data_IF_879787629576
#
_entry.id   IF_879787629576
#
_cell.length_a   1.000
_cell.length_b   1.000
_cell.length_c   1.000
_cell.angle_alpha   90.00
_cell.angle_beta   90.00
_cell.angle_gamma   90.00
#
_symmetry.space_group_name_H-M   'P 1'
#
loop_
_entity.id
_entity.type
_entity.pdbx_description
1 polymer ?
#
# COMPACT_ATOMS: atom_id res chain seq x y z
N UNK A 1 -26.01 5.70 -22.77
CA UNK A 1 -27.34 4.76 -21.66
C UNK A 1 -26.58 4.71 -20.45
N UNK A 2 -27.86 4.22 -19.24
CA UNK A 2 -27.04 4.33 -17.40
C UNK A 2 -26.30 2.84 -17.45
N UNK A 3 -25.47 3.17 -16.58
CA UNK A 3 -24.90 1.72 -15.88
C UNK A 3 -24.65 1.51 -14.35
N UNK A 4 -24.78 2.69 -13.73
CA UNK A 4 -24.79 2.91 -12.49
C UNK A 4 -25.64 4.03 -11.84
N UNK A 5 -26.81 4.10 -11.25
CA UNK A 5 -27.51 5.24 -10.52
C UNK A 5 -27.35 4.88 -8.92
N UNK A 6 -26.94 5.53 -7.95
CA UNK A 6 -27.27 6.27 -6.85
C UNK A 6 -27.76 7.27 -6.52
N UNK A 7 -29.15 7.19 -5.85
CA UNK A 7 -29.88 7.79 -5.69
C UNK A 7 -30.01 8.41 -4.21
N UNK A 8 -30.35 8.91 -3.89
CA UNK A 8 -30.48 9.55 -2.49
C UNK A 8 -30.16 8.81 -1.19
N UNK A 9 -28.89 7.94 -2.14
CA UNK A 9 -27.89 7.18 -0.49
C UNK A 9 -27.79 7.79 0.90
N UNK A 10 -28.33 7.45 1.57
CA UNK A 10 -27.81 7.45 3.29
C UNK A 10 -27.92 6.01 3.68
N UNK A 11 -26.47 6.09 4.41
CA UNK A 11 -25.82 4.19 5.27
C UNK A 11 -27.04 4.58 6.43
N UNK A 12 -27.09 2.99 6.64
CA UNK A 12 -27.84 2.54 8.35
C UNK A 12 -26.62 3.06 9.64
N UNK A 13 -25.30 2.89 9.44
CA UNK A 13 -24.19 2.79 10.21
C UNK A 13 -23.91 4.78 10.16
N UNK A 14 -24.17 5.23 11.18
CA UNK A 14 -23.78 6.81 11.49
C UNK A 14 -22.34 7.27 11.04
N UNK A 15 -21.10 6.41 11.13
CA UNK A 15 -19.60 6.37 10.82
C UNK A 15 -19.39 6.13 9.70
N UNK A 16 -20.62 5.41 8.80
CA UNK A 16 -20.28 5.16 7.50
C UNK A 16 -21.32 6.51 6.72
N UNK A 17 -21.36 7.06 7.08
CA UNK A 17 -22.44 8.56 6.37
C UNK A 17 -21.65 9.53 5.74
N UNK A 18 -21.79 9.64 4.66
CA UNK A 18 -21.83 11.02 4.27
C UNK A 18 -22.23 11.85 4.60
N UNK A 19 -21.65 13.77 4.77
CA UNK A 19 -22.30 14.84 5.13
C UNK A 19 -24.15 15.04 4.27
N UNK A 20 -24.19 14.61 3.22
CA UNK A 20 -25.17 14.97 2.20
C UNK A 20 -25.70 13.44 1.70
N UNK A 21 -26.66 13.33 1.28
CA UNK A 21 -27.28 12.33 0.56
C UNK A 21 -26.65 11.74 -1.02
N UNK A 22 -26.23 10.73 -1.01
CA UNK A 22 -25.08 10.32 -1.61
C UNK A 22 -26.35 10.13 -3.38
N UNK A 23 -25.40 11.05 -4.15
CA UNK A 23 -26.22 11.09 -5.96
C UNK A 23 -25.18 10.96 -6.43
N UNK A 24 -25.01 10.02 -7.44
CA UNK A 24 -24.33 9.58 -8.41
C UNK A 24 -24.50 8.76 -9.65
N UNK A 25 -24.29 9.29 -10.64
CA UNK A 25 -24.78 8.40 -12.08
C UNK A 25 -23.81 8.61 -12.80
N UNK A 26 -23.76 7.33 -13.54
CA UNK A 26 -22.14 6.28 -14.55
C UNK A 26 -23.27 6.26 -15.64
N UNK A 27 -23.13 7.02 -16.77
CA UNK A 27 -23.59 5.93 -18.11
C UNK A 27 -22.56 5.66 -18.42
N UNK A 28 -22.78 4.97 -19.88
CA UNK A 28 -21.83 4.05 -20.77
C UNK A 28 -21.04 5.25 -21.12
N UNK A 29 -19.65 4.60 -21.55
CA UNK A 29 -18.73 5.14 -22.27
C UNK A 29 -18.26 6.11 -21.24
N UNK A 30 -18.58 6.55 -20.43
CA UNK A 30 -17.60 7.30 -19.41
C UNK A 30 -16.21 6.76 -17.94
N UNK A 31 -16.07 7.42 -18.08
CA UNK A 31 -14.33 6.78 -17.02
C UNK A 31 -14.30 7.84 -16.18
N UNK A 32 -14.17 7.17 -15.03
CA UNK A 32 -14.29 8.06 -14.12
C UNK A 32 -13.00 8.11 -12.99
N UNK A 33 -12.43 9.33 -12.56
CA UNK A 33 -11.71 9.27 -11.48
C UNK A 33 -12.99 10.07 -10.13
N UNK A 34 -12.54 9.09 -8.75
CA UNK A 34 -12.82 9.58 -7.43
C UNK A 34 -12.07 10.21 -7.19
N UNK A 35 -12.18 11.62 -6.72
CA UNK A 35 -10.82 12.60 -5.96
C UNK A 35 -10.97 12.74 -4.73
N UNK A 36 -10.04 12.85 -4.10
CA UNK A 36 -10.29 13.51 -2.82
C UNK A 36 -8.82 13.45 -1.68
N UNK A 37 -8.86 13.65 -0.56
CA UNK A 37 -7.51 13.34 0.18
C UNK A 37 -7.90 11.86 1.02
N UNK A 38 -6.66 11.64 2.12
CA UNK A 38 -6.75 10.48 3.06
C UNK A 38 -7.61 10.80 3.32
N UNK A 39 -8.74 9.58 3.58
CA UNK A 39 -10.04 9.80 4.45
C UNK A 39 -11.08 10.74 4.34
N UNK A 40 -10.93 10.82 2.98
CA UNK A 40 -12.40 11.30 2.55
C UNK A 40 -13.37 11.10 2.26
N UNK A 41 -13.51 9.33 2.07
CA UNK A 41 -14.42 8.67 1.63
C UNK A 41 -14.54 7.98 0.37
N UNK A 42 -13.51 8.21 -0.32
CA UNK A 42 -13.40 7.64 -1.36
C UNK A 42 -13.71 6.08 -1.15
N UNK A 43 -13.27 5.35 -0.47
CA UNK A 43 -13.15 3.47 -0.57
C UNK A 43 -14.86 3.18 -0.18
N UNK A 44 -15.29 4.65 0.74
CA UNK A 44 -16.80 4.21 1.27
C UNK A 44 -17.78 4.28 0.06
N UNK A 45 -17.50 5.03 -1.04
CA UNK A 45 -18.59 5.45 -1.88
C UNK A 45 -18.39 3.96 -2.89
N UNK A 46 -16.87 3.50 -2.73
CA UNK A 46 -17.18 2.58 -4.01
C UNK A 46 -17.65 1.11 -3.10
N UNK A 47 -17.59 1.50 -2.01
CA UNK A 47 -18.48 0.07 -0.84
C UNK A 47 -20.12 0.38 -1.27
N UNK A 48 -20.76 1.38 -1.17
CA UNK A 48 -21.75 1.79 -1.53
C UNK A 48 -22.39 1.20 -2.64
N UNK A 49 -21.24 1.77 -3.88
CA UNK A 49 -21.70 0.93 -5.18
C UNK A 49 -21.71 -0.05 -5.28
N UNK A 50 -21.15 -1.20 -4.59
CA UNK A 50 -21.10 -2.69 -4.32
C UNK A 50 -22.42 -2.75 -3.46
N UNK A 51 -22.77 -2.00 -2.84
CA UNK A 51 -23.83 -2.55 -1.39
C UNK A 51 -23.48 -3.34 -0.68
N UNK A 52 -22.29 -2.98 -0.35
CA UNK A 52 -21.32 -3.59 1.02
C UNK A 52 -22.48 -3.31 1.99
N UNK A 53 -23.18 -2.57 2.48
CA UNK A 53 -23.67 -2.09 3.49
C UNK A 53 -25.08 -1.50 3.44
N UNK A 54 -26.20 -2.14 4.32
CA UNK A 54 -27.33 -1.51 4.41
C UNK A 54 -27.65 -0.18 3.88
N UNK A 55 -28.38 0.15 3.65
CA UNK A 55 -28.93 2.10 3.73
C UNK A 55 -30.20 2.09 4.39
N UNK A 56 -30.23 2.98 4.98
CA UNK A 56 -31.59 3.89 5.67
C UNK A 56 -32.29 4.20 4.61
N UNK A 57 -32.07 5.13 3.45
CA UNK A 57 -32.35 5.94 2.54
C UNK A 57 -31.95 5.60 1.41
N UNK A 58 -32.59 5.72 0.43
CA UNK A 58 -31.98 5.75 -1.41
C UNK A 58 -31.68 4.15 -1.45
N UNK A 59 -31.38 3.86 -3.12
CA UNK A 59 -31.13 2.63 -3.79
C UNK A 59 -29.57 3.17 -4.89
N UNK A 60 -29.66 2.11 -5.05
CA UNK A 60 -28.22 2.07 -6.42
C UNK A 60 -28.93 1.01 -7.55
N UNK A 61 -29.13 1.61 -8.46
CA UNK A 61 -29.81 1.07 -9.54
C UNK A 61 -28.98 0.84 -10.74
N UNK A 62 -28.24 -0.31 -11.43
CA UNK A 62 -27.73 -1.02 -12.10
C UNK A 62 -28.54 -1.70 -13.46
N UNK A 63 -27.34 -1.33 -14.55
CA UNK A 63 -28.54 -1.86 -16.30
C UNK A 63 -28.83 -3.07 -16.50
N UNK A 64 -28.12 -3.93 -15.46
CA UNK A 64 -28.48 -5.44 -15.95
C UNK A 64 -29.22 -6.66 -15.31
N UNK A 65 -29.58 -7.18 -14.92
CA UNK A 65 -30.00 -8.61 -14.30
C UNK A 65 -28.91 -9.38 -13.76
N UNK A 66 -28.63 -9.34 -12.43
CA UNK A 66 -28.04 -10.10 -11.05
C UNK A 66 -27.45 -9.70 -10.66
N UNK A 67 -26.50 -10.17 -10.02
CA UNK A 67 -25.99 -9.80 -8.37
C UNK A 67 -24.69 -8.58 -9.03
N UNK A 68 -24.93 -7.76 -7.98
CA UNK A 68 -23.86 -6.83 -8.15
C UNK A 68 -22.71 -6.76 -8.13
N UNK A 69 -22.14 -8.40 -7.32
CA UNK A 69 -21.01 -8.84 -7.29
C UNK A 69 -20.05 -9.20 -8.55
N UNK A 70 -21.37 -9.65 -10.07
CA UNK A 70 -20.59 -9.76 -11.25
C UNK A 70 -20.71 -8.71 -11.86
N UNK A 71 -21.70 -7.88 -11.70
CA UNK A 71 -21.11 -6.57 -12.76
C UNK A 71 -20.33 -5.40 -11.97
N UNK A 72 -20.09 -5.33 -10.66
CA UNK A 72 -19.16 -4.43 -10.24
C UNK A 72 -17.68 -5.18 -9.37
N UNK A 73 -16.83 -5.25 -10.00
CA UNK A 73 -15.53 -5.69 -9.52
C UNK A 73 -14.62 -4.52 -8.93
N UNK A 74 -14.21 -4.98 -7.69
CA UNK A 74 -12.78 -3.86 -7.30
C UNK A 74 -11.75 -4.57 -6.56
N UNK A 75 -11.16 -3.45 -6.72
CA UNK A 75 -9.21 -4.38 -6.68
C UNK A 75 -9.07 -2.94 -5.66
N UNK A 76 -8.52 -3.08 -4.55
CA UNK A 76 -8.16 -2.64 -3.31
C UNK A 76 -6.85 -3.14 -3.41
N UNK A 77 -5.41 -2.25 -3.75
CA UNK A 77 -3.98 -2.68 -3.84
C UNK A 77 -3.11 -3.20 -2.61
N UNK A 78 -3.96 -2.45 -1.37
CA UNK A 78 -3.86 -2.25 -0.36
C UNK A 78 -3.58 -3.90 -0.21
N UNK A 79 -4.74 -4.63 -0.12
CA UNK A 79 -5.11 -5.81 0.17
C UNK A 79 -4.58 -6.52 -0.83
N UNK A 80 -3.43 -6.65 -1.57
CA UNK A 80 -2.71 -7.38 -2.86
C UNK A 80 -2.54 -8.68 -2.79
N UNK A 81 -2.38 -8.73 -1.16
CA UNK A 81 -1.17 -10.63 -1.22
C UNK A 81 -2.95 -11.00 -0.46
N UNK A 82 -3.80 -10.44 -0.05
CA UNK A 82 -4.83 -11.02 0.87
C UNK A 82 -5.82 -11.41 -0.32
N UNK A 83 -6.24 -10.63 -1.51
CA UNK A 83 -6.68 -10.96 -2.59
C UNK A 83 -6.20 -12.57 -3.41
N UNK A 84 -4.49 -12.65 -3.17
CA UNK A 84 -3.89 -13.58 -4.13
C UNK A 84 -4.11 -14.34 -3.59
N UNK A 85 -5.18 -15.15 -2.27
CA UNK A 85 -4.99 -16.37 -1.38
C UNK A 85 -4.26 -16.50 -0.67
N UNK A 86 -2.55 -15.13 -0.43
CA UNK A 86 -1.73 -16.07 0.43
C UNK A 86 -1.93 -15.68 1.77
N UNK A 87 -3.45 -16.17 2.36
CA UNK A 87 -3.45 -16.13 3.82
C UNK A 87 -2.44 -16.22 4.93
N UNK A 88 -1.41 -17.33 4.57
CA UNK A 88 -0.50 -17.86 5.48
C UNK A 88 0.65 -17.42 5.11
N UNK A 89 1.04 -17.04 4.26
CA UNK A 89 2.56 -16.47 4.73
C UNK A 89 2.94 -15.31 5.45
N UNK A 90 3.91 -15.86 6.29
CA UNK A 90 4.79 -14.20 6.97
C UNK A 90 5.44 -13.75 5.85
N UNK A 91 5.51 -12.65 6.26
CA UNK A 91 6.93 -12.01 5.68
C UNK A 91 7.98 -12.33 5.23
N UNK A 92 8.60 -13.15 6.21
CA UNK A 92 9.68 -13.72 6.32
C UNK A 92 9.84 -14.66 5.02
N UNK A 93 9.08 -15.60 4.87
CA UNK A 93 8.58 -16.71 3.93
C UNK A 93 9.08 -16.22 2.27
N UNK A 94 9.05 -14.91 1.77
CA UNK A 94 9.60 -14.33 0.98
C UNK A 94 10.73 -14.63 0.61
N UNK A 95 11.80 -14.75 1.57
CA UNK A 95 13.34 -14.85 1.34
C UNK A 95 13.41 -16.13 1.61
N UNK A 96 13.11 -17.33 2.40
CA UNK A 96 13.06 -18.42 2.41
C UNK A 96 12.84 -19.66 1.37
N UNK A 97 13.89 -19.93 0.80
CA UNK A 97 13.48 -21.00 -0.22
C UNK A 97 12.86 -22.60 -0.66
N UNK A 98 12.81 -23.05 0.88
CA UNK A 98 12.35 -24.31 1.29
C UNK A 98 10.42 -24.16 1.64
N UNK A 99 10.36 -23.36 2.16
CA UNK A 99 8.74 -23.22 2.69
C UNK A 99 7.91 -22.41 1.16
N UNK A 100 8.22 -22.58 0.13
CA UNK A 100 7.21 -22.74 -0.86
C UNK A 100 6.59 -23.05 -1.75
N UNK A 101 6.75 -24.33 -1.42
CA UNK A 101 5.83 -25.77 -2.29
C UNK A 101 4.44 -25.63 -2.18
N UNK A 102 3.97 -25.34 -1.20
CA UNK A 102 2.26 -25.09 -0.81
C UNK A 102 1.73 -23.98 -2.13
N UNK A 103 3.01 -22.82 -2.15
CA UNK A 103 2.26 -21.51 -2.89
C UNK A 103 1.77 -21.88 -4.32
N UNK A 104 0.17 -21.62 -4.74
CA UNK A 104 0.09 -21.39 -5.73
C UNK A 104 0.09 -21.08 -7.10
N UNK A 105 0.67 -21.54 -8.01
CA UNK A 105 1.08 -21.06 -9.33
C UNK A 105 0.30 -20.51 -9.94
N UNK A 106 0.53 -18.91 -10.65
CA UNK A 106 -0.44 -18.01 -11.53
C UNK A 106 -1.38 -19.01 -12.38
N UNK A 107 -0.67 -19.58 -13.26
CA UNK A 107 -1.78 -20.99 -14.28
C UNK A 107 -2.50 -21.39 -13.39
N UNK A 108 -2.45 -21.84 -12.17
CA UNK A 108 -3.44 -22.99 -11.31
C UNK A 108 -4.82 -21.69 -11.21
N UNK A 109 -4.04 -20.49 -10.54
CA UNK A 109 -5.86 -19.24 -9.94
C UNK A 109 -6.28 -19.20 -11.41
N UNK A 110 -5.78 -18.96 -13.04
CA UNK A 110 -6.62 -19.03 -13.99
C UNK A 110 -7.14 -20.09 -14.37
N UNK A 111 -6.99 -21.18 -14.03
CA UNK A 111 -7.17 -22.90 -14.67
C UNK A 111 -8.80 -22.50 -14.76
N UNK A 112 -9.60 -22.00 -14.26
CA UNK A 112 -11.25 -21.62 -14.02
C UNK A 112 -11.61 -21.02 -15.84
N UNK A 113 -11.02 -20.30 -15.89
CA UNK A 113 -11.19 -19.42 -17.50
C UNK A 113 -10.42 -20.45 -18.34
N UNK A 114 -9.41 -21.25 -18.22
CA UNK A 114 -9.02 -22.34 -19.45
C UNK A 114 -9.65 -22.43 -20.49
N UNK A 115 -11.32 -22.15 -20.88
CA UNK A 115 -11.98 -22.49 -21.85
C UNK A 115 -12.36 -21.16 -22.30
N UNK A 116 -11.98 -20.13 -22.24
CA UNK A 116 -12.38 -18.77 -22.30
C UNK A 116 -11.50 -18.45 -23.44
N UNK A 117 -12.29 -18.08 -24.76
CA UNK A 117 -11.37 -17.07 -25.93
C UNK A 117 -10.78 -16.02 -25.93
N UNK A 118 -10.84 -15.56 -24.74
CA UNK A 118 -10.71 -14.34 -24.08
C UNK A 118 -9.22 -14.23 -23.43
N UNK A 119 -8.35 -15.21 -23.11
CA UNK A 119 -7.79 -15.75 -21.86
C UNK A 119 -6.72 -15.20 -22.70
N UNK A 120 -6.50 -16.41 -23.87
CA UNK A 120 -5.42 -15.77 -24.74
C UNK A 120 -4.85 -14.28 -24.89
N UNK A 121 -5.68 -13.72 -25.57
CA UNK A 121 -5.93 -12.22 -25.62
C UNK A 121 -5.38 -11.36 -24.60
N UNK A 122 -6.42 -11.90 -23.30
CA UNK A 122 -6.09 -10.74 -21.96
C UNK A 122 -4.71 -11.16 -21.65
N UNK A 123 -4.35 -12.38 -21.62
CA UNK A 123 -2.65 -12.62 -21.45
C UNK A 123 -1.63 -11.83 -22.17
N UNK A 124 -1.80 -12.08 -23.45
CA UNK A 124 -0.92 -10.92 -24.62
C UNK A 124 -0.97 -9.56 -24.49
N UNK A 125 -2.44 -9.39 -24.02
CA UNK A 125 -2.37 -7.67 -23.64
C UNK A 125 -2.11 -6.82 -22.52
N UNK A 126 -1.94 -8.12 -21.67
CA UNK A 126 -1.01 -7.09 -20.58
C UNK A 126 0.30 -7.96 -20.61
N UNK A 127 0.81 -8.66 -21.21
CA UNK A 127 2.29 -9.35 -21.58
C UNK A 127 2.07 -9.76 -20.09
N UNK A 128 1.64 -11.13 -19.50
CA UNK A 128 1.76 -12.00 -18.67
C UNK A 128 2.28 -13.74 -18.60
N UNK A 129 1.96 -13.26 -19.65
CA UNK A 129 2.39 -15.09 -20.03
C UNK A 129 3.62 -15.35 -19.64
N UNK A 130 4.45 -14.72 -19.34
CA UNK A 130 5.91 -15.06 -18.42
C UNK A 130 5.79 -15.12 -16.94
N UNK A 131 4.74 -15.04 -16.51
CA UNK A 131 4.15 -15.04 -15.11
C UNK A 131 3.31 -16.11 -14.84
N UNK A 132 3.06 -16.98 -15.96
CA UNK A 132 2.39 -18.65 -15.69
C UNK A 132 2.86 -19.04 -14.97
N UNK A 133 3.93 -19.31 -15.40
CA UNK A 133 4.94 -20.50 -14.42
C UNK A 133 5.26 -20.35 -13.21
N UNK A 134 5.22 -18.70 -12.69
CA UNK A 134 5.70 -18.10 -11.64
C UNK A 134 4.67 -18.74 -10.14
N UNK A 135 5.39 -18.78 -9.15
CA UNK A 135 4.53 -18.91 -7.80
C UNK A 135 4.04 -17.12 -7.37
N UNK A 136 3.17 -17.46 -7.19
CA UNK A 136 2.42 -15.89 -7.07
C UNK A 136 3.11 -14.77 -5.70
N UNK A 137 3.56 -15.59 -4.92
CA UNK A 137 4.66 -14.45 -4.04
C UNK A 137 5.82 -14.35 -4.45
N UNK A 138 6.81 -14.68 -5.42
CA UNK A 138 7.51 -14.30 -6.20
C UNK A 138 7.37 -13.28 -7.47
N UNK A 139 6.02 -12.79 -7.88
CA UNK A 139 5.78 -12.14 -8.41
C UNK A 139 6.37 -10.59 -7.41
N UNK A 140 6.77 -9.01 -8.80
CA UNK A 140 7.06 -7.88 -8.20
C UNK A 140 5.42 -7.56 -7.60
N UNK A 141 5.40 -6.24 -7.45
CA UNK A 141 4.32 -5.12 -7.38
C UNK A 141 3.87 -5.18 -8.54
N UNK A 142 4.37 -4.76 -9.34
CA UNK A 142 3.68 -4.78 -10.90
C UNK A 142 3.11 -5.62 -11.06
N UNK A 143 3.61 -6.95 -11.18
CA UNK A 143 3.61 -8.07 -11.67
C UNK A 143 2.47 -8.85 -11.22
N UNK A 144 2.12 -8.80 -9.72
CA UNK A 144 1.36 -9.21 -9.08
C UNK A 144 0.08 -8.19 -9.25
N UNK A 145 0.05 -6.75 -9.54
CA UNK A 145 -1.14 -6.09 -9.94
C UNK A 145 -1.56 -6.16 -11.42
N UNK A 146 -0.63 -6.10 -12.45
CA UNK A 146 -1.31 -7.13 -13.82
C UNK A 146 -1.76 -8.34 -13.58
N UNK A 147 -1.36 -9.36 -12.52
CA UNK A 147 -2.17 -10.49 -12.19
C UNK A 147 -3.45 -10.65 -12.00
N UNK A 148 -3.75 -9.55 -11.17
CA UNK A 148 -5.35 -9.46 -10.12
C UNK A 148 -6.28 -8.86 -11.18
N UNK A 149 -5.50 -7.49 -11.97
CA UNK A 149 -6.47 -6.99 -13.21
C UNK A 149 -6.61 -7.82 -14.11
N UNK A 150 -6.01 -8.63 -14.29
CA UNK A 150 -6.21 -9.87 -15.93
C UNK A 150 -6.93 -10.88 -14.77
N UNK A 151 -7.24 -11.70 -13.87
CA UNK A 151 -7.81 -12.31 -12.69
C UNK A 151 -9.27 -11.51 -12.83
N UNK A 152 -9.37 -10.23 -12.85
CA UNK A 152 -10.40 -9.84 -12.44
C UNK A 152 -11.60 -9.32 -13.74
N UNK A 153 -10.50 -8.97 -15.11
CA UNK A 153 -11.37 -9.02 -16.37
C UNK A 153 -11.35 -10.14 -16.97
N UNK A 154 -11.36 -11.15 -16.50
CA UNK A 154 -11.71 -12.57 -16.98
C UNK A 154 -12.95 -12.82 -16.71
N UNK A 155 -13.19 -12.58 -15.44
CA UNK A 155 -14.65 -12.64 -14.27
C UNK A 155 -15.94 -11.38 -15.48
N UNK A 156 -15.73 -10.74 -16.26
CA UNK A 156 -16.33 -9.47 -17.44
C UNK A 156 -17.29 -8.75 -16.65
N UNK A 157 -16.63 -7.69 -15.84
CA UNK A 157 -17.21 -6.63 -15.28
C UNK A 157 -17.60 -5.87 -16.44
N UNK A 158 -18.51 -5.50 -15.91
CA UNK A 158 -19.17 -3.57 -16.41
C UNK A 158 -18.38 -3.08 -16.02
N UNK A 159 -18.40 -2.64 -14.46
CA UNK A 159 -17.36 -1.89 -14.07
C UNK A 159 -16.37 -2.50 -13.17
N UNK A 160 -15.27 -1.78 -13.16
CA UNK A 160 -13.84 -2.08 -12.21
C UNK A 160 -13.79 -0.66 -12.16
N UNK A 161 -13.33 -0.99 -10.58
CA UNK A 161 -13.35 -0.44 -9.48
C UNK A 161 -11.60 -0.78 -9.29
N UNK A 162 -10.56 0.31 -9.49
CA UNK A 162 -9.37 0.44 -8.71
C UNK A 162 -8.53 1.46 -7.81
N UNK A 163 -8.83 1.07 -6.87
CA UNK A 163 -8.50 1.49 -5.63
C UNK A 163 -6.90 2.19 -5.44
N UNK A 164 -6.71 3.07 -5.49
CA UNK A 164 -5.14 3.81 -5.63
C UNK A 164 -4.35 2.80 -6.44
N UNK A 165 -4.43 2.61 -7.71
CA UNK A 165 -3.44 1.92 -8.73
C UNK A 165 -2.19 2.18 -9.01
N UNK A 166 -1.87 3.20 -8.72
CA UNK A 166 -0.43 3.79 -8.90
C UNK A 166 0.84 4.04 -7.43
N UNK A 167 -0.29 3.48 -6.68
CA UNK A 167 0.79 3.77 -5.22
C UNK A 167 1.77 2.52 -5.44
N UNK A 168 3.26 2.67 -5.05
CA UNK A 168 4.20 1.89 -5.49
C UNK A 168 5.04 1.50 -6.81
N UNK A 169 4.20 1.95 -8.10
CA UNK A 169 4.55 1.88 -9.34
C UNK A 169 5.47 2.92 -9.47
N UNK A 170 6.85 2.64 -10.53
CA UNK A 170 7.52 3.28 -11.16
C UNK A 170 6.97 3.69 -12.12
N UNK A 171 7.75 4.95 -12.46
CA UNK A 171 6.65 5.73 -13.81
C UNK A 171 6.97 5.10 -15.09
N UNK A 172 7.84 3.93 -15.68
CA UNK A 172 7.49 3.31 -16.21
C UNK A 172 6.09 2.20 -16.18
N UNK A 173 6.34 1.52 -14.97
CA UNK A 173 5.16 0.85 -14.89
C UNK A 173 3.77 1.58 -14.54
N UNK A 174 4.03 2.55 -13.81
CA UNK A 174 2.65 3.33 -14.04
C UNK A 174 2.08 3.42 -16.02
N UNK A 175 3.08 4.16 -16.53
CA UNK A 175 2.56 4.29 -17.69
C UNK A 175 2.14 3.33 -18.81
N UNK A 176 2.73 2.14 -18.20
CA UNK A 176 2.30 0.84 -18.91
C UNK A 176 0.77 0.45 -18.60
N UNK A 177 0.90 0.56 -17.25
CA UNK A 177 -1.08 0.17 -16.74
C UNK A 177 -2.02 1.18 -16.90
N UNK A 178 -1.44 2.85 -17.58
CA UNK A 178 -2.34 3.67 -17.77
C UNK A 178 -2.88 3.45 -19.06
N UNK A 179 -1.69 2.70 -20.16
CA UNK A 179 -2.29 2.14 -21.20
C UNK A 179 -2.94 1.20 -21.52
N UNK A 180 -2.70 0.24 -20.77
CA UNK A 180 -3.12 -1.04 -20.78
C UNK A 180 -4.53 -0.77 -20.10
N UNK A 181 -5.10 0.03 -19.54
CA UNK A 181 -6.49 0.26 -18.97
C UNK A 181 -6.96 0.77 -20.28
N UNK A 182 -6.38 1.99 -20.30
CA UNK A 182 -7.20 2.43 -22.25
C UNK A 182 -7.48 1.52 -23.10
N UNK A 183 -6.64 0.82 -23.55
CA UNK A 183 -6.56 -0.28 -24.47
C UNK A 183 -7.83 -1.47 -23.89
N UNK A 184 -7.88 -1.50 -22.69
CA UNK A 184 -9.32 -2.55 -22.07
C UNK A 184 -10.63 -1.57 -22.39
N UNK A 185 -10.79 -0.47 -21.93
CA UNK A 185 -11.58 0.33 -22.17
C UNK A 185 -12.69 0.94 -23.36
N UNK A 186 -11.41 0.25 -24.22
CA UNK A 186 -11.78 0.77 -26.14
C UNK A 186 -12.18 -0.79 -26.44
N UNK A 187 -11.61 -2.30 -25.98
CA UNK A 187 -11.60 -3.13 -26.25
C UNK A 187 -13.35 -4.05 -25.78
N UNK A 188 -13.34 -3.88 -24.41
CA UNK A 188 -14.24 -4.82 -23.44
C UNK A 188 -15.85 -3.97 -22.97
N UNK A 189 -15.47 -2.89 -23.85
CA UNK A 189 -16.53 -2.01 -23.16
C UNK A 189 -16.73 -1.41 -21.52
N UNK A 190 -15.71 -2.07 -20.85
CA UNK A 190 -15.15 -2.24 -19.06
C UNK A 190 -15.83 -0.55 -18.70
N UNK A 191 -16.42 -0.01 -17.93
CA UNK A 191 -16.27 1.24 -17.52
C UNK A 191 -15.14 0.82 -16.03
N UNK A 192 -14.10 1.99 -16.27
CA UNK A 192 -13.07 1.96 -15.02
C UNK A 192 -13.24 3.03 -14.23
N UNK A 193 -14.13 2.94 -12.85
CA UNK A 193 -13.78 3.85 -11.84
C UNK A 193 -12.40 4.18 -11.06
N UNK A 194 -11.73 4.80 -11.18
CA UNK A 194 -10.66 5.21 -10.47
C UNK A 194 -10.46 6.20 -9.11
N UNK A 195 -9.81 5.57 -7.37
CA UNK A 195 -10.00 6.05 -6.68
C UNK A 195 -8.64 6.93 -6.35
N UNK A 196 -8.25 7.61 -6.17
CA UNK A 196 -6.88 8.94 -6.49
C UNK A 196 -7.04 9.69 -5.13
N UNK A 197 -5.88 9.45 -4.87
CA UNK A 197 -5.50 10.43 -3.50
C UNK A 197 -4.27 11.91 -4.20
N UNK A 198 -4.49 11.57 -5.34
CA UNK A 198 -3.51 12.63 -6.08
C UNK A 198 -4.16 13.05 -7.21
N UNK A 199 -4.42 14.41 -7.47
CA UNK A 199 -5.01 14.93 -8.67
C UNK A 199 -4.08 14.78 -9.62
N UNK A 200 -2.85 14.27 -9.91
CA UNK A 200 -1.68 14.56 -11.02
C UNK A 200 -1.71 12.99 -11.39
N UNK A 201 -1.98 12.13 -10.69
CA UNK A 201 -2.53 10.49 -11.12
C UNK A 201 -3.78 10.53 -11.63
N UNK A 202 -4.77 11.64 -12.51
CA UNK A 202 -5.67 11.28 -13.40
C UNK A 202 -5.01 11.17 -14.61
N UNK A 203 -5.33 9.80 -14.98
CA UNK A 203 -4.82 9.56 -16.50
C UNK A 203 -5.67 10.05 -17.44
N UNK A 204 -5.24 10.37 -18.94
CA UNK A 204 -6.04 11.37 -19.84
C UNK A 204 -7.16 10.53 -20.42
N UNK A 205 -7.45 9.07 -20.24
CA UNK A 205 -8.23 8.33 -20.45
C UNK A 205 -9.70 8.66 -19.74
N UNK A 206 -9.57 9.26 -18.63
CA UNK A 206 -10.80 9.26 -17.73
C UNK A 206 -11.50 11.05 -18.07
N UNK A 207 -12.58 10.78 -18.43
CA UNK A 207 -13.61 11.92 -18.82
C UNK A 207 -14.14 12.36 -17.63
N UNK A 208 -14.19 11.92 -16.59
CA UNK A 208 -14.97 12.66 -15.55
C UNK A 208 -14.39 12.47 -14.33
N UNK A 209 -14.79 13.37 -13.11
CA UNK A 209 -14.39 13.50 -12.20
C UNK A 209 -15.40 13.47 -10.97
N UNK A 210 -15.64 12.81 -10.06
CA UNK A 210 -16.47 13.09 -8.45
C UNK A 210 -14.89 13.41 -7.76
N UNK A 211 -15.00 14.78 -7.22
CA UNK A 211 -14.46 15.29 -6.00
C UNK A 211 -15.27 14.72 -4.71
N UNK A 212 -14.36 14.65 -3.90
CA UNK A 212 -14.75 14.08 -1.89
C UNK A 212 -14.20 14.87 -1.15
N UNK A 213 -14.79 15.70 -0.44
CA UNK A 213 -13.81 16.45 0.53
C UNK A 213 -14.62 16.15 1.86
N UNK A 214 -13.80 15.86 2.76
CA UNK A 214 -14.43 15.68 4.46
C UNK A 214 -16.07 14.77 4.58
N UNK A 215 -16.04 13.53 3.37
CA UNK A 215 -17.22 12.67 3.61
C UNK A 215 -18.57 13.60 2.82
N UNK A 216 -17.74 14.51 1.71
CA UNK A 216 -18.94 15.28 1.27
C UNK A 216 -19.01 15.13 -0.44
N UNK A 217 -19.39 14.52 -1.47
CA UNK A 217 -19.33 14.37 -2.71
C UNK A 217 -19.97 15.66 -3.54
N UNK A 218 -19.18 16.16 -3.77
CA UNK A 218 -18.80 17.64 -4.64
C UNK A 218 -19.47 17.15 -5.88
N UNK A 219 -20.07 18.06 -6.69
CA UNK A 219 -20.85 17.91 -7.85
C UNK A 219 -19.54 17.43 -9.25
N UNK A 220 -20.14 16.64 -9.83
CA UNK A 220 -19.21 15.70 -10.90
C UNK A 220 -19.11 16.33 -11.72
N UNK A 221 -17.85 16.85 -12.42
CA UNK A 221 -16.95 17.55 -13.43
C UNK A 221 -16.21 16.77 -14.11
N UNK A 222 -16.11 17.39 -15.77
CA UNK A 222 -15.75 16.29 -16.52
C UNK A 222 -14.16 16.40 -16.20
N UNK A 223 -13.06 16.07 -16.54
CA UNK A 223 -11.75 15.74 -16.85
C UNK A 223 -11.38 17.24 -16.84
N UNK A 224 -11.70 18.09 -17.84
CA UNK A 224 -10.89 19.05 -18.50
C UNK A 224 -11.22 20.37 -16.96
N UNK A 225 -13.09 20.41 -16.57
CA UNK A 225 -13.20 21.01 -16.21
C UNK A 225 -12.59 21.55 -14.28
N UNK A 226 -12.32 20.08 -14.14
CA UNK A 226 -11.66 19.69 -12.92
C UNK A 226 -10.10 20.33 -12.74
N UNK A 227 -9.32 19.94 -14.05
CA UNK A 227 -7.88 20.05 -14.35
C UNK A 227 -7.83 21.67 -14.42
N UNK A 228 -8.41 22.49 -14.86
CA UNK A 228 -8.75 23.94 -14.84
C UNK A 228 -9.02 24.65 -13.90
N UNK A 229 -9.54 23.50 -12.53
CA UNK A 229 -10.18 24.46 -11.06
C UNK A 229 -8.97 24.18 -10.35
N UNK A 230 -8.36 25.55 -10.59
CA UNK A 230 -6.82 25.60 -9.12
C UNK A 230 -7.19 25.43 -8.24
N UNK A 231 -8.64 26.45 -7.88
CA UNK A 231 -9.11 26.98 -6.61
C UNK A 231 -9.57 25.38 -5.71
N UNK A 232 -10.19 24.62 -6.84
CA UNK A 232 -10.61 23.26 -6.25
C UNK A 232 -9.98 22.67 -5.84
N UNK A 233 -9.12 22.31 -6.70
CA UNK A 233 -7.35 21.48 -6.54
C UNK A 233 -6.76 22.17 -5.39
N UNK A 234 -6.55 23.22 -4.99
CA UNK A 234 -5.75 23.81 -3.50
C UNK A 234 -6.57 23.63 -2.44
N UNK A 235 -7.90 23.73 -2.46
CA UNK A 235 -9.08 23.50 -1.61
C UNK A 235 -9.01 21.83 -1.19
N UNK A 236 -9.14 20.78 -2.17
CA UNK A 236 -9.28 19.44 -2.18
C UNK A 236 -7.89 18.99 -1.37
N UNK A 237 -6.26 19.52 -1.69
CA UNK A 237 -5.20 19.19 -1.53
C UNK A 237 -4.24 19.90 -0.89
N UNK A 238 -4.56 20.83 0.22
CA UNK A 238 -4.10 22.15 0.52
C UNK A 238 -2.74 22.08 0.77
N UNK A 239 -1.84 22.54 0.19
CA UNK A 239 -0.43 22.29 -0.08
C UNK A 239 0.30 23.11 1.35
N UNK A 240 -0.18 23.88 2.41
CA UNK A 240 -0.28 24.25 3.38
C UNK A 240 0.06 23.23 4.62
N UNK A 241 0.14 22.16 4.12
CA UNK A 241 0.28 21.15 5.69
C UNK A 241 1.48 21.15 5.76
N UNK A 242 2.62 21.28 5.47
CA UNK A 242 3.81 21.36 5.27
C UNK A 242 4.56 22.37 6.77
N UNK A 243 3.55 23.12 7.31
CA UNK A 243 4.05 24.34 8.54
C UNK A 243 4.04 23.49 9.50
N UNK A 244 3.33 21.83 9.96
CA UNK A 244 3.51 21.02 10.72
C UNK A 244 4.97 21.23 11.59
N UNK A 245 6.04 20.94 10.08
CA UNK A 245 7.30 21.35 10.20
C UNK A 245 8.13 22.23 11.27
N UNK A 246 7.34 23.44 11.59
CA UNK A 246 7.84 24.59 12.49
C UNK A 246 7.62 24.04 14.06
N UNK A 247 6.51 23.60 14.37
CA UNK A 247 6.34 23.33 14.97
C UNK A 247 6.52 21.95 15.68
N UNK A 248 7.17 20.73 14.88
CA UNK A 248 8.01 19.94 15.23
C UNK A 248 9.80 19.98 15.70
N UNK A 249 9.94 21.30 15.29
CA UNK A 249 11.12 21.76 16.30
C UNK A 249 11.12 22.04 17.52
N UNK A 250 9.97 22.31 17.98
CA UNK A 250 9.69 22.81 19.43
C UNK A 250 9.11 21.67 19.83
N UNK A 251 8.91 19.94 19.49
CA UNK A 251 8.49 18.62 19.77
C UNK A 251 9.84 18.14 21.13
N UNK A 252 10.08 18.15 22.16
CA UNK A 252 11.02 17.35 22.46
C UNK A 252 10.86 16.04 22.13
N UNK A 253 12.33 15.46 21.25
CA UNK A 253 11.73 13.97 21.02
C UNK A 253 12.32 13.09 22.22
N UNK A 254 11.68 11.85 22.18
CA UNK A 254 11.86 11.30 23.44
C UNK A 254 12.86 10.44 22.87
N UNK A 255 14.14 10.65 22.64
CA UNK A 255 15.09 10.54 21.96
C UNK A 255 16.57 10.95 23.26
N UNK A 256 17.31 9.96 23.45
CA UNK A 256 18.41 10.87 24.14
C UNK A 256 19.76 11.04 22.71
N UNK A 257 19.83 12.72 22.40
CA UNK A 257 20.55 12.58 21.07
C UNK A 257 21.75 12.19 21.32
N UNK A 258 22.59 12.07 22.49
CA UNK A 258 23.91 11.77 22.74
C UNK A 258 23.86 10.48 22.62
N UNK A 259 22.87 9.58 22.55
CA UNK A 259 23.17 8.26 22.76
C UNK A 259 23.91 8.05 21.35
N UNK A 260 23.37 8.93 20.20
CA UNK A 260 23.71 8.54 19.05
C UNK A 260 25.10 8.58 18.65
N UNK A 261 25.68 9.79 19.28
CA UNK A 261 27.47 9.90 18.67
C UNK A 261 28.35 9.27 19.48
N UNK A 262 27.95 7.99 20.28
CA UNK A 262 29.03 6.95 21.26
C UNK A 262 29.26 5.89 20.86
N UNK A 263 28.25 5.50 20.21
CA UNK A 263 28.27 3.50 20.07
C UNK A 263 28.55 3.29 18.89
N UNK A 264 28.78 3.59 17.84
CA UNK A 264 29.54 2.78 16.29
C UNK A 264 29.88 3.87 15.55
N UNK A 265 31.13 3.46 14.63
CA UNK A 265 31.38 4.27 13.48
C UNK A 265 30.74 3.92 12.80
N UNK A 266 30.70 2.71 11.64
CA UNK A 266 29.95 2.67 10.78
C UNK A 266 28.62 1.71 11.29
N UNK A 267 27.67 2.49 10.61
CA UNK A 267 26.13 1.63 10.61
C UNK A 267 25.88 0.75 9.86
N UNK A 268 26.52 0.46 9.12
CA UNK A 268 26.36 -0.63 7.83
C UNK A 268 27.89 -0.69 7.08
N UNK A 269 27.77 -1.92 6.87
CA UNK A 269 29.38 -1.94 5.75
C UNK A 269 29.44 -3.05 5.00
N UNK A 270 28.90 -3.70 3.37
CA UNK A 270 28.92 -4.56 3.36
C UNK A 270 30.36 -4.46 2.00
N UNK A 271 30.48 -5.48 2.23
CA UNK A 271 31.80 -6.21 1.39
C UNK A 271 31.40 -7.18 0.30
N UNK A 272 31.82 -6.74 -1.11
CA UNK A 272 31.53 -8.07 -2.16
C UNK A 272 29.97 -8.74 -2.03
N UNK A 273 29.39 -8.05 -1.47
CA UNK A 273 27.78 -8.92 -1.29
C UNK A 273 27.20 -9.35 -2.67
N UNK A 274 26.46 -10.47 -2.62
CA UNK A 274 26.04 -11.20 -3.97
C UNK A 274 24.99 -11.78 -3.40
N UNK A 275 23.71 -11.54 -4.48
CA UNK A 275 22.77 -12.07 -3.51
C UNK A 275 21.68 -12.53 -4.96
N UNK A 276 21.48 -14.55 -4.84
CA UNK A 276 20.88 -15.01 -5.68
C UNK A 276 19.98 -16.21 -5.94
N UNK A 277 19.01 -15.96 -6.05
CA UNK A 277 17.83 -16.88 -6.15
C UNK A 277 17.50 -17.84 -7.44
N UNK A 278 17.80 -19.00 -7.17
CA UNK A 278 18.08 -20.11 -8.45
C UNK A 278 18.83 -19.84 -9.44
N UNK A 279 18.61 -19.36 -10.66
CA UNK A 279 19.20 -18.79 -11.70
C UNK A 279 19.47 -17.67 -11.49
N UNK A 280 18.79 -16.60 -11.16
CA UNK A 280 18.94 -14.78 -11.36
C UNK A 280 19.56 -14.78 -10.05
N UNK A 281 20.37 -13.46 -10.46
CA UNK A 281 21.09 -12.61 -9.47
C UNK A 281 20.77 -11.58 -9.45
N UNK A 282 20.28 -11.27 -7.94
CA UNK A 282 19.95 -9.84 -7.47
C UNK A 282 20.90 -8.52 -7.36
N UNK A 283 21.95 -9.17 -6.61
CA UNK A 283 22.58 -8.16 -6.60
C UNK A 283 24.15 -8.92 -6.77
N UNK A 284 24.90 -7.85 -7.06
CA UNK A 284 26.14 -8.54 -8.09
C UNK A 284 27.17 -7.77 -7.34
N UNK A 285 28.38 -7.97 -6.34
CA UNK A 285 29.18 -7.83 -6.07
C UNK A 285 29.28 -6.14 -5.49
N UNK A 286 28.29 -6.06 -4.61
CA UNK A 286 28.06 -4.81 -3.96
C UNK A 286 28.90 -4.31 -2.81
N UNK A 287 29.63 -3.71 -2.80
CA UNK A 287 30.36 -2.70 -1.65
C UNK A 287 29.37 -1.49 -0.79
N UNK A 288 29.18 -1.20 0.10
CA UNK A 288 28.62 -0.48 0.42
C UNK A 288 29.05 0.21 1.80
N UNK A 289 28.66 1.43 2.24
CA UNK A 289 29.44 1.56 3.93
C UNK A 289 28.39 3.03 4.07
N UNK A 290 28.02 2.64 5.09
CA UNK A 290 26.87 3.82 5.81
C UNK A 290 27.41 3.93 7.09
N UNK A 291 28.06 5.36 7.38
CA UNK A 291 28.76 5.89 8.53
C UNK A 291 27.58 6.37 9.95
N UNK A 292 27.96 6.23 10.98
CA UNK A 292 26.90 6.75 12.07
C UNK A 292 25.96 8.53 11.76
N UNK A 293 25.20 8.29 11.69
CA UNK A 293 24.82 9.85 11.46
C UNK A 293 24.18 10.22 9.91
N UNK A 294 25.06 9.72 9.11
CA UNK A 294 24.28 9.32 7.63
C UNK A 294 22.58 9.24 7.44
N UNK A 295 22.58 10.21 6.24
CA UNK A 295 21.21 9.51 5.76
C UNK A 295 21.60 9.39 4.53
N UNK A 296 20.51 8.07 3.86
CA UNK A 296 20.91 7.87 2.75
C UNK A 296 19.65 7.50 1.68
N UNK A 297 19.29 7.95 0.38
CA UNK A 297 17.98 7.55 0.08
C UNK A 297 18.49 6.54 -1.55
N UNK A 298 17.77 5.46 -1.26
CA UNK A 298 18.04 4.45 -2.28
C UNK A 298 16.88 4.73 -3.45
N UNK A 299 17.62 4.60 -4.34
CA UNK A 299 16.86 4.93 -5.83
C UNK A 299 16.88 3.84 -6.87
N UNK A 300 16.21 3.75 -7.52
CA UNK A 300 16.55 2.67 -8.32
C UNK A 300 14.74 2.24 -9.09
N UNK A 301 14.51 1.40 -10.49
CA UNK A 301 13.59 0.80 -11.05
C UNK A 301 12.70 -0.53 -9.73
N UNK A 302 11.57 -0.52 -10.09
CA UNK A 302 11.01 -1.56 -9.19
C UNK A 302 12.08 -3.04 -9.83
N UNK A 303 11.59 -4.28 -8.91
CA UNK A 303 13.02 -5.24 -9.26
C UNK A 303 14.32 -5.15 -9.00
N UNK A 304 14.59 -3.90 -9.17
CA UNK A 304 16.27 -3.90 -8.68
C UNK A 304 17.17 -4.63 -7.67
N UNK A 305 16.32 -4.79 -6.73
CA UNK A 305 16.64 -5.64 -5.51
C UNK A 305 17.04 -4.80 -4.74
N UNK A 306 16.31 -3.03 -4.28
CA UNK A 306 16.24 -2.16 -2.99
C UNK A 306 15.55 -3.31 -1.77
N UNK A 307 14.50 -4.20 -2.27
CA UNK A 307 14.07 -4.72 -0.75
C UNK A 307 14.39 -5.83 -0.31
N UNK A 308 15.10 -6.47 -1.51
CA UNK A 308 16.40 -7.51 -1.20
C UNK A 308 17.58 -6.87 -0.58
N UNK A 309 17.87 -5.73 -0.78
CA UNK A 309 19.44 -4.97 -0.05
C UNK A 309 18.90 -4.55 1.23
N UNK A 310 17.49 -4.39 1.24
CA UNK A 310 17.18 -4.11 2.79
C UNK A 310 17.35 -5.23 3.88
N UNK A 311 16.48 -6.18 3.14
CA UNK A 311 16.13 -7.14 3.93
C UNK A 311 17.48 -8.13 4.64
N UNK A 312 18.53 -7.82 3.70
CA UNK A 312 19.97 -8.24 4.67
C UNK A 312 19.78 -7.15 5.71
N UNK A 313 20.15 -6.00 5.80
CA UNK A 313 20.04 -4.55 6.76
C UNK A 313 19.47 -4.98 7.97
N UNK A 314 17.65 -5.71 7.66
CA UNK A 314 17.28 -5.90 8.66
C UNK A 314 17.06 -7.23 9.27
N UNK A 315 18.20 -8.11 8.72
CA UNK A 315 18.29 -9.67 8.85
C UNK A 315 17.17 -10.71 8.66
N UNK A 316 16.36 -10.51 8.07
CA UNK A 316 15.76 -11.20 7.35
C UNK A 316 15.82 -12.18 6.40
N UNK A 317 16.92 -11.72 5.65
CA UNK A 317 16.78 -12.63 4.74
C UNK A 317 18.46 -13.62 5.03
N UNK A 318 18.39 -14.87 4.55
CA UNK A 318 18.90 -15.78 5.71
C UNK A 318 20.79 -15.73 4.72
N UNK A 319 20.44 -15.22 3.07
CA UNK A 319 22.14 -14.64 3.01
C UNK A 319 22.61 -14.18 3.13
N UNK A 320 22.29 -13.12 4.49
CA UNK A 320 22.98 -12.59 4.93
C UNK A 320 24.41 -12.76 5.55
N UNK A 321 24.35 -14.30 6.28
CA UNK A 321 25.80 -15.22 6.80
C UNK A 321 26.50 -15.88 5.28
N UNK A 322 25.80 -15.72 4.09
CA UNK A 322 26.77 -16.02 2.99
C UNK A 322 27.54 -15.07 2.83
N UNK A 323 27.49 -13.75 2.97
CA UNK A 323 27.67 -12.39 2.86
C UNK A 323 28.65 -12.18 3.76
N UNK A 324 29.67 -11.26 3.49
CA UNK A 324 30.62 -9.87 4.24
C UNK A 324 29.74 -9.18 4.93
N UNK A 325 29.17 -8.63 5.77
CA UNK A 325 28.47 -8.14 6.31
C UNK A 325 28.45 -7.54 7.45
N UNK A 326 28.47 -6.17 7.79
CA UNK A 326 28.93 -5.47 9.01
C UNK A 326 27.87 -4.43 9.21
N UNK A 327 27.43 -5.00 10.67
CA UNK A 327 26.16 -3.95 11.15
C UNK A 327 26.22 -3.24 12.77
N UNK A 328 26.72 -1.60 12.71
CA UNK A 328 27.26 -1.14 13.92
C UNK A 328 28.39 -1.69 14.62
N UNK A 329 29.41 -1.81 13.84
CA UNK A 329 31.07 -1.90 13.98
C UNK A 329 30.93 -3.75 13.83
N UNK A 330 29.62 -4.20 14.04
CA UNK A 330 30.03 -5.63 14.42
C UNK A 330 30.02 -6.70 13.16
N UNK A 331 30.75 -7.59 12.73
CA UNK A 331 30.76 -8.34 11.47
C UNK A 331 29.33 -9.44 11.80
N UNK A 332 28.59 -9.61 10.77
CA UNK A 332 27.51 -10.68 10.77
C UNK A 332 27.97 -11.86 11.05
N UNK A 333 27.17 -13.08 11.82
CA UNK A 333 27.37 -13.58 12.60
C UNK A 333 28.55 -14.71 13.52
N UNK A 334 28.71 -12.99 14.02
CA UNK A 334 29.85 -13.23 14.99
C UNK A 334 29.71 -13.70 16.58
N UNK A 335 27.83 -13.95 16.70
CA UNK A 335 27.13 -14.40 18.19
C UNK A 335 26.63 -14.06 18.07
N UNK A 336 26.10 -12.79 17.31
CA UNK A 336 24.78 -11.87 17.90
C UNK A 336 23.44 -12.64 17.37
N UNK A 337 22.35 -12.53 18.13
CA UNK A 337 21.12 -12.81 17.56
C UNK A 337 20.37 -11.87 16.44
N UNK A 338 19.41 -12.27 15.51
CA UNK A 338 18.64 -11.75 14.75
C UNK A 338 17.50 -10.52 16.33
N UNK A 339 17.65 -10.78 17.29
CA UNK A 339 16.72 -9.77 18.12
C UNK A 339 17.91 -8.30 18.27
N UNK A 340 18.73 -9.39 18.83
CA UNK A 340 20.15 -8.16 18.85
C UNK A 340 19.90 -6.79 17.75
N UNK A 341 20.12 -7.26 16.60
CA UNK A 341 20.17 -6.63 15.31
C UNK A 341 18.93 -5.70 15.05
N UNK A 342 17.13 -6.49 15.73
CA UNK A 342 16.19 -6.19 15.34
C UNK A 342 15.83 -5.06 16.43
N UNK A 343 16.41 -4.88 17.43
CA UNK A 343 16.06 -3.95 18.60
C UNK A 343 16.71 -2.58 18.31
N UNK A 344 17.84 -2.62 17.32
CA UNK A 344 18.61 -1.90 17.29
C UNK A 344 18.31 -0.95 15.62
N UNK A 345 17.68 -1.55 15.35
CA UNK A 345 16.80 -1.36 13.45
C UNK A 345 15.44 -0.92 13.54
N UNK A 346 14.87 0.22 13.25
CA UNK A 346 13.57 0.69 13.43
C UNK A 346 13.34 0.27 11.67
N UNK A 347 12.24 -0.81 11.35
CA UNK A 347 11.61 -1.01 10.44
C UNK A 347 9.99 -0.63 9.84
N UNK A 348 10.37 -0.29 8.60
CA UNK A 348 8.75 0.35 7.93
C UNK A 348 8.75 -0.73 6.84
N UNK A 349 8.09 -1.02 6.00
CA UNK A 349 7.57 -1.59 4.81
C UNK A 349 6.25 -0.93 4.47
N UNK A 350 5.91 -1.07 3.10
CA UNK A 350 4.41 -0.55 2.48
C UNK A 350 3.34 -2.15 2.82
N UNK A 351 3.78 -3.20 2.95
CA UNK A 351 3.68 -4.34 3.14
C UNK A 351 3.15 -4.51 4.55
N UNK A 352 3.89 -4.04 5.82
CA UNK A 352 3.41 -4.61 6.75
C UNK A 352 2.96 -4.44 7.57
N UNK A 353 1.42 -3.26 6.72
CA UNK A 353 0.08 -3.03 7.30
C UNK A 353 -0.65 -4.56 7.36
N UNK A 354 -0.44 -5.07 6.23
CA UNK A 354 -1.05 -6.50 5.70
C UNK A 354 -1.17 -7.86 6.35
N UNK A 355 0.07 -7.33 7.39
CA UNK A 355 0.29 -8.91 8.52
C UNK A 355 -0.35 -8.53 9.93
N UNK A 356 -0.86 -7.26 10.03
CA UNK A 356 -1.59 -7.07 11.34
C UNK A 356 -3.41 -6.90 10.82
N UNK A 357 -3.32 -8.62 11.53
CA UNK A 357 -4.67 -9.25 11.38
C UNK A 357 -5.87 -8.91 12.62
N UNK A 358 -5.40 -7.82 13.48
CA UNK A 358 -5.72 -7.44 14.83
C UNK A 358 -6.55 -6.29 14.52
N UNK A 359 -7.78 -6.40 15.07
CA UNK A 359 -8.87 -4.84 14.78
C UNK A 359 -8.09 -4.98 16.58
N UNK A 360 -7.07 -4.10 16.97
CA UNK A 360 -6.77 -3.31 17.92
C UNK A 360 -6.43 -2.24 18.30
N UNK A 361 -6.57 -1.62 19.12
CA UNK A 361 -6.30 0.20 19.13
C UNK A 361 -4.66 0.66 18.31
N UNK A 362 -5.01 1.53 17.90
CA UNK A 362 -3.32 2.24 17.25
C UNK A 362 -2.82 2.02 18.75
N UNK A 363 -2.55 2.51 19.96
CA UNK A 363 -2.02 2.73 20.70
C UNK A 363 -1.10 1.15 20.71
N UNK A 364 -1.96 0.18 20.99
CA UNK A 364 -1.31 -1.20 21.00
C UNK A 364 -0.39 -1.59 20.19
N UNK A 365 -1.14 -0.82 18.55
CA UNK A 365 0.34 -0.99 16.97
C UNK A 365 1.33 -0.68 17.45
N UNK A 366 1.29 0.91 18.01
CA UNK A 366 2.69 1.64 18.15
C UNK A 366 3.21 1.00 19.13
N UNK A 367 3.27 0.43 20.60
CA UNK A 367 3.39 0.05 21.39
C UNK A 367 4.07 -1.40 20.86
N UNK A 368 3.41 -2.01 19.91
CA UNK A 368 4.36 -3.74 19.90
C UNK A 368 5.96 -3.12 19.01
N UNK A 369 5.84 -1.59 19.28
CA UNK A 369 7.23 -2.14 18.22
C UNK A 369 8.24 -2.22 19.67
N UNK A 370 8.27 -1.98 21.02
CA UNK A 370 9.40 -2.54 21.80
C UNK A 370 9.31 -4.23 21.44
N UNK A 371 8.91 -5.02 21.48
CA UNK A 371 8.84 -6.17 20.75
C UNK A 371 9.27 -6.81 19.65
N UNK A 372 9.35 -5.56 18.87
CA UNK A 372 9.46 -6.17 17.40
C UNK A 372 8.53 -7.65 16.68
N UNK A 373 7.61 -7.69 17.43
CA UNK A 373 6.66 -8.72 16.88
C UNK A 373 5.67 -7.89 15.56
N UNK A 374 5.26 -8.68 14.40
CA UNK A 374 4.16 -8.04 14.10
C UNK A 374 2.58 -9.06 14.53
N UNK A 375 1.84 -8.04 15.31
CA UNK A 375 0.97 -8.49 16.14
C UNK A 375 0.80 -7.97 17.50
N UNK A 376 -0.21 -8.20 18.05
CA UNK A 376 -0.14 -7.94 19.48
C UNK A 376 -0.23 -9.11 20.34
N UNK A 377 1.12 -9.55 21.41
CA UNK A 377 1.60 -10.44 22.27
C UNK A 377 1.94 -10.21 23.25
N UNK A 378 2.01 -8.80 23.34
CA UNK A 378 2.60 -8.82 24.68
C UNK A 378 1.74 -7.21 24.85
N UNK A 379 1.42 -6.76 26.17
CA UNK A 379 1.03 -5.31 26.39
C UNK A 379 2.35 -4.70 27.08
N UNK A 380 1.74 -3.07 26.33
CA UNK A 380 2.71 -2.34 27.27
C UNK A 380 3.25 -2.31 28.88
N UNK A 381 4.09 -1.63 29.18
CA UNK A 381 3.59 -1.28 30.34
C UNK A 381 3.62 0.27 30.64
N UNK A 382 3.15 1.11 31.56
CA UNK A 382 2.66 2.48 31.94
C UNK A 382 3.67 3.32 31.23
N UNK A 383 5.07 3.41 31.26
CA UNK A 383 6.41 3.64 30.52
C UNK A 383 6.52 3.63 29.14
N UNK A 384 6.00 2.47 28.68
CA UNK A 384 6.40 2.69 27.26
C UNK A 384 5.00 2.81 26.64
N UNK A 385 3.46 2.55 27.20
CA UNK A 385 2.31 3.55 27.06
C UNK A 385 2.46 5.11 26.30
N UNK A 386 3.30 5.62 27.72
CA UNK A 386 3.98 7.09 27.30
C UNK A 386 4.81 7.44 26.24
N UNK A 387 5.69 6.91 26.17
CA UNK A 387 6.84 6.86 24.90
C UNK A 387 5.65 6.57 23.84
N UNK A 388 4.87 5.75 23.64
CA UNK A 388 4.70 5.33 22.55
C UNK A 388 3.60 6.75 22.08
N UNK A 389 2.78 7.09 23.22
CA UNK A 389 2.05 8.50 22.82
C UNK A 389 2.83 9.51 22.71
N UNK A 390 3.99 9.62 22.93
CA UNK A 390 4.39 10.71 23.28
C UNK A 390 5.13 10.51 21.24
N UNK A 391 5.28 9.19 20.68
CA UNK A 391 5.58 9.31 19.31
C UNK A 391 4.37 9.62 18.49
N UNK A 392 3.28 8.90 18.77
CA UNK A 392 1.86 9.32 18.43
C UNK A 392 2.21 10.71 18.30
N UNK A 393 2.30 12.01 19.18
CA UNK A 393 2.19 13.34 19.24
C UNK A 393 3.19 13.73 18.51
N UNK A 394 4.35 13.38 17.83
CA UNK A 394 5.25 13.64 17.22
C UNK A 394 4.71 13.83 16.09
N UNK A 395 4.36 12.33 15.64
CA UNK A 395 3.40 12.30 13.90
C UNK A 395 2.08 13.20 13.96
N UNK A 396 1.59 13.52 15.26
CA UNK A 396 -0.26 14.07 14.91
C UNK A 396 -0.69 12.78 14.56
N UNK A 397 -0.79 12.16 15.38
CA UNK A 397 -1.61 11.05 15.26
C UNK A 397 -2.34 10.79 17.16
N UNK A 398 -2.07 11.48 17.88
CA UNK A 398 -2.26 11.02 19.34
C UNK A 398 -3.73 10.74 19.45
N UNK A 399 -4.90 11.92 18.60
CA UNK A 399 -6.27 11.60 18.29
C UNK A 399 -6.62 9.91 18.08
N UNK A 400 -5.75 9.49 17.23
CA UNK A 400 -6.43 8.12 16.59
C UNK A 400 -6.11 7.06 17.82
N UNK A 401 -5.20 7.27 19.03
CA UNK A 401 -4.70 6.34 20.32
C UNK A 401 -5.98 4.97 20.65
N UNK A 402 -6.93 5.39 20.24
CA UNK A 402 -7.97 4.31 20.61
C UNK A 402 -9.11 4.04 19.55
N UNK A 403 -8.93 4.61 18.33
CA UNK A 403 -9.00 3.74 17.27
C UNK A 403 -8.51 2.95 16.79
N UNK A 404 -9.40 2.07 16.56
CA UNK A 404 -9.15 0.43 15.73
C UNK A 404 -8.25 0.85 14.49
N UNK A 405 -6.71 -0.05 14.87
CA UNK A 405 -6.18 0.14 13.49
C UNK A 405 -6.56 -0.21 11.81
N UNK A 406 -7.27 -1.11 12.06
CA UNK A 406 -7.85 -1.42 10.88
C UNK A 406 -8.99 -0.70 10.69
N UNK A 407 -9.86 0.60 11.39
CA UNK A 407 -10.73 1.28 10.68
C UNK A 407 -9.91 2.52 10.10
N UNK A 408 -8.34 2.66 10.16
CA UNK A 408 -7.64 4.05 9.92
C UNK A 408 -7.50 4.01 8.25
N UNK A 409 -7.67 5.22 7.56
CA UNK A 409 -6.88 4.78 6.25
C UNK A 409 -5.38 4.58 5.58
N UNK A 410 -5.04 4.09 5.05
CA UNK A 410 -3.72 4.09 4.90
C UNK A 410 -2.69 4.98 4.99
N UNK A 411 -3.25 6.39 4.93
CA UNK A 411 -2.24 7.15 4.96
C UNK A 411 -1.96 7.31 6.80
N UNK A 412 -2.84 7.11 7.88
CA UNK A 412 -2.90 7.15 9.16
C UNK A 412 -2.20 5.94 9.72
N UNK A 413 -2.89 4.54 9.23
CA UNK A 413 -1.56 2.80 9.57
C UNK A 413 -0.35 3.06 8.84
N UNK A 414 0.20 4.03 8.25
CA UNK A 414 1.51 4.29 7.54
C UNK A 414 2.07 5.06 8.49
N UNK A 415 1.39 6.18 9.36
CA UNK A 415 2.14 7.20 10.35
C UNK A 415 2.35 6.30 11.86
N UNK A 416 0.98 5.50 12.00
CA UNK A 416 1.32 4.58 12.91
C UNK A 416 2.10 3.77 12.86
N UNK A 417 2.69 2.80 11.93
CA UNK A 417 3.54 2.07 11.65
C UNK A 417 5.07 2.60 11.80
N UNK A 418 4.93 4.17 11.17
CA UNK A 418 6.16 4.47 11.52
C UNK A 418 6.67 5.32 12.77
N UNK A 419 5.30 5.72 13.97
CA UNK A 419 5.77 5.88 14.92
C UNK A 419 6.22 4.40 16.22
N UNK A 420 5.52 3.31 15.41
CA UNK A 420 5.91 2.18 16.17
C UNK A 420 7.30 1.71 15.84
N UNK A 421 8.16 2.07 14.66
CA UNK A 421 9.56 1.71 14.65
C UNK A 421 10.59 2.58 15.69
N UNK A 422 9.79 3.44 15.80
CA UNK A 422 10.61 4.68 16.46
C UNK A 422 10.56 4.61 18.31
N UNK A 423 9.46 3.70 18.90
CA UNK A 423 8.92 3.79 19.88
C UNK A 423 10.18 3.24 20.54
N UNK A 424 11.26 2.30 20.63
CA UNK A 424 12.23 1.33 20.94
C UNK A 424 13.61 1.79 20.78
N UNK A 425 13.69 3.46 20.64
CA UNK A 425 14.89 3.98 20.34
C UNK A 425 16.01 3.61 19.51
N UNK A 426 15.68 3.45 18.33
CA UNK A 426 16.63 2.70 17.24
C UNK A 426 18.02 3.15 17.04
N UNK A 427 18.77 2.61 16.49
CA UNK A 427 20.16 3.53 16.02
C UNK A 427 19.92 3.49 14.74
N UNK A 428 19.13 2.83 13.72
CA UNK A 428 19.21 3.44 12.28
C UNK A 428 17.33 2.85 12.23
N UNK A 429 16.81 4.18 11.51
CA UNK A 429 15.65 3.73 11.20
C UNK A 429 15.84 3.54 9.20
N UNK A 430 15.00 2.11 9.22
CA UNK A 430 14.84 1.63 7.28
C UNK A 430 13.25 2.38 7.18
N UNK A 431 13.16 2.97 6.48
CA UNK A 431 12.19 3.24 5.73
C UNK A 431 11.67 2.49 3.81
N UNK A 432 10.78 1.66 3.61
CA UNK A 432 10.88 1.95 2.13
C UNK A 432 9.43 2.47 1.67
N UNK A 433 9.59 3.45 0.34
CA UNK A 433 8.82 4.12 -0.33
C UNK A 433 8.26 5.36 0.23
N UNK A 434 9.18 5.99 1.53
CA UNK A 434 8.78 7.90 0.88
C UNK A 434 8.53 8.02 -0.18
N UNK A 435 7.22 8.45 -0.44
CA UNK A 435 6.68 9.56 -1.59
C UNK A 435 6.78 10.72 -0.68
N UNK A 436 7.88 11.89 -1.30
CA UNK A 436 7.65 13.25 -0.97
C UNK A 436 6.36 13.50 -1.80
N UNK A 437 5.35 13.98 -1.48
CA UNK A 437 3.91 14.78 -1.75
C UNK A 437 4.33 15.96 -2.75
#
# INVERSE_FOLDING_TARGET
MMVVDIKNIVTRLPELRFTAPVNWRIDEGQQWAVVGPNGAGKTLIADIMQRKFAFKEGEVVFSGDGKVSDFIKSIAFKDIYSLADCRNSYYQQRWHSTETEEMPIVEELLKEYAGSDNLAKILTLFGIEDLLPKRLIFLSSGELRKFLIVRTLLSRPRVLILDNPFIGLDAPSRDLLVEMLGQMTKLNGVQVVLLLSNPNDIPAMITHVLPIHDRTCLPPLTREEFMSDTELIARLFPTEGIHACEEVGKVRLPVDMNKIASLHEVTLRMEHVKIRYGSRTILKDLDWEIKNGEKWALFGPNGAGKSTLLSLVYADNPQSYANTLYLFDRKRGSGESIWDIKKRIGYVSPEMHLYYKENVPTLNIVGSGFFDSIGFFRKCNAEQETVALEWMKVFGIEHLKDRLFLTLSSGEQRLALLARAFVKDPDSVSYTHLRAH
#
